data_IF_692455432245
#
_entry.id   IF_692455432245
#
_cell.length_a   1.000
_cell.length_b   1.000
_cell.length_c   1.000
_cell.angle_alpha   90.00
_cell.angle_beta   90.00
_cell.angle_gamma   90.00
#
_symmetry.space_group_name_H-M   'P 1'
#
loop_
_entity.id
_entity.type
_entity.pdbx_description
1 polymer ?
#
# COMPACT_ATOMS: atom_id res chain seq x y z
N UNK A 1 11.63 7.54 6.76
CA UNK A 1 10.92 7.22 5.50
C UNK A 1 9.89 5.88 6.02
N UNK A 2 10.65 4.78 6.75
CA UNK A 2 9.98 3.52 6.85
C UNK A 2 8.72 3.54 8.09
N UNK A 3 9.09 4.93 8.54
CA UNK A 3 7.45 5.48 9.72
C UNK A 3 6.48 5.72 9.06
N UNK A 4 6.69 6.47 7.87
CA UNK A 4 6.10 6.99 7.22
C UNK A 4 5.42 5.57 6.05
N UNK A 5 5.78 5.03 5.74
CA UNK A 5 5.31 3.99 4.89
C UNK A 5 4.48 3.01 5.62
N UNK A 6 4.92 2.61 7.07
CA UNK A 6 3.91 1.78 8.24
C UNK A 6 2.75 2.44 8.45
N UNK A 7 2.64 3.68 8.08
CA UNK A 7 1.48 4.61 8.52
C UNK A 7 0.46 4.64 7.34
N UNK A 8 1.36 4.61 5.96
CA UNK A 8 0.49 4.37 4.88
C UNK A 8 -0.29 3.24 4.81
N UNK A 9 0.43 2.53 4.85
CA UNK A 9 -0.08 0.96 4.85
C UNK A 9 -1.11 0.61 5.93
N UNK A 10 -1.11 1.47 7.02
CA UNK A 10 -2.25 1.54 8.23
C UNK A 10 -3.03 2.16 7.91
N UNK A 11 -2.85 3.29 7.56
CA UNK A 11 -4.28 4.41 7.02
C UNK A 11 -4.97 3.06 5.83
N UNK A 12 -4.11 3.09 4.64
CA UNK A 12 -4.89 1.96 3.63
C UNK A 12 -5.56 0.72 4.14
N UNK A 13 -5.14 0.13 5.42
CA UNK A 13 -5.97 -0.73 6.15
C UNK A 13 -7.07 -0.40 6.35
N UNK A 14 -6.87 0.46 7.08
CA UNK A 14 -7.80 0.96 7.96
C UNK A 14 -8.84 1.72 7.20
N UNK A 15 -8.85 2.14 5.77
CA UNK A 15 -9.64 2.77 5.13
C UNK A 15 -10.48 1.59 4.47
N UNK A 16 -9.99 0.32 4.07
CA UNK A 16 -10.52 -0.60 3.88
C UNK A 16 -11.34 -1.07 5.03
N UNK A 17 -10.77 -1.63 5.81
CA UNK A 17 -12.04 -2.43 6.79
C UNK A 17 -12.91 -1.43 7.86
N UNK A 18 -12.37 -0.27 8.29
CA UNK A 18 -13.72 0.45 9.24
C UNK A 18 -13.80 1.84 8.12
N UNK A 19 -13.58 2.56 7.27
CA UNK A 19 -14.08 3.81 6.95
C UNK A 19 -14.57 3.39 5.40
N UNK A 20 -15.88 3.66 5.69
CA UNK A 20 -16.72 4.14 3.83
C UNK A 20 -16.60 5.01 3.88
N UNK A 21 -15.90 6.23 3.28
CA UNK A 21 -16.36 7.82 2.86
C UNK A 21 -17.29 8.06 2.11
N UNK A 22 -17.64 9.04 1.17
CA UNK A 22 -18.46 8.88 -0.25
C UNK A 22 -17.27 8.65 -0.96
N UNK A 23 -18.46 8.22 -2.31
CA UNK A 23 -17.79 7.56 -3.38
C UNK A 23 -16.19 8.45 -3.77
N UNK A 24 -16.65 9.63 -3.88
CA UNK A 24 -15.42 10.80 -4.58
C UNK A 24 -13.93 10.70 -3.85
N UNK A 25 -14.33 10.58 -2.66
CA UNK A 25 -13.25 10.73 -1.49
C UNK A 25 -12.80 9.31 -1.18
N UNK A 26 -13.80 8.23 -1.41
CA UNK A 26 -13.25 6.66 -2.05
C UNK A 26 -12.21 6.36 -2.53
N UNK A 27 -12.58 7.56 -3.92
CA UNK A 27 -11.48 7.39 -5.02
C UNK A 27 -10.74 7.90 -5.23
N UNK A 28 -10.33 9.20 -4.88
CA UNK A 28 -9.07 10.01 -4.30
C UNK A 28 -8.46 9.34 -3.23
N UNK A 29 -8.84 9.28 -2.02
CA UNK A 29 -7.99 7.79 -1.20
C UNK A 29 -7.19 6.38 -2.20
N UNK A 30 -8.38 5.79 -3.05
CA UNK A 30 -7.37 4.53 -3.71
C UNK A 30 -6.28 5.29 -4.52
N UNK A 31 -6.40 6.03 -5.08
CA UNK A 31 -6.00 6.58 -6.19
C UNK A 31 -4.42 7.13 -5.57
N UNK A 32 -4.84 7.66 -4.13
CA UNK A 32 -3.61 8.13 -3.60
C UNK A 32 -2.31 6.95 -3.01
N UNK A 33 -3.03 5.93 -2.59
CA UNK A 33 -2.47 4.76 -1.83
C UNK A 33 -2.04 4.09 -2.82
N UNK A 34 -2.43 4.02 -3.91
CA UNK A 34 -2.23 3.26 -4.89
C UNK A 34 -0.60 3.63 -5.89
N UNK A 35 -0.57 5.54 -5.86
CA UNK A 35 0.33 5.80 -5.79
C UNK A 35 2.08 5.43 -5.01
N UNK A 36 1.53 5.55 -3.69
CA UNK A 36 2.08 5.44 -2.71
C UNK A 36 2.61 4.48 -2.58
N UNK A 37 1.99 3.14 -2.47
CA UNK A 37 2.33 1.55 -2.50
C UNK A 37 3.19 1.47 -3.51
N UNK A 38 2.65 2.00 -5.00
CA UNK A 38 3.62 1.72 -5.66
C UNK A 38 5.24 2.19 -5.97
N UNK A 39 5.16 3.54 -5.08
CA UNK A 39 6.33 4.20 -4.83
C UNK A 39 7.24 3.27 -3.83
N UNK A 40 6.80 2.97 -2.95
CA UNK A 40 7.69 2.29 -1.54
C UNK A 40 7.99 0.81 -2.21
N UNK A 41 6.88 -0.17 -3.18
CA UNK A 41 7.31 -0.99 -3.84
C UNK A 41 8.74 -1.10 -4.46
N UNK A 42 8.43 0.07 -5.77
CA UNK A 42 9.66 0.35 -6.27
C UNK A 42 10.70 0.81 -5.82
N UNK A 43 10.63 1.44 -4.77
CA UNK A 43 11.88 2.08 -4.46
C UNK A 43 12.39 1.56 -3.04
N UNK A 44 11.35 0.74 -2.15
CA UNK A 44 12.03 -0.35 -1.59
C UNK A 44 12.86 -1.86 -2.25
N UNK A 45 12.02 -2.14 -3.42
CA UNK A 45 12.38 -3.07 -4.29
C UNK A 45 13.86 -2.85 -5.19
N UNK A 46 14.23 -1.76 -5.42
CA UNK A 46 15.23 -0.87 -6.04
C UNK A 46 16.10 -1.05 -4.81
N UNK A 47 15.85 -1.09 -3.83
CA UNK A 47 16.89 -0.53 -2.94
C UNK A 47 17.34 -1.51 -2.08
N UNK A 48 16.45 -2.68 -2.41
CA UNK A 48 16.72 -4.31 -1.73
C UNK A 48 17.63 -5.05 -3.30
N UNK A 49 17.21 -4.74 -4.66
CA UNK A 49 18.03 -5.19 -5.76
C UNK A 49 19.64 -4.68 -5.88
N UNK A 50 19.66 -3.13 -5.75
CA UNK A 50 20.91 -2.34 -6.14
C UNK A 50 21.63 -2.67 -5.29
N UNK A 51 21.51 -2.72 -3.62
CA UNK A 51 21.94 -2.85 -2.82
C UNK A 51 22.68 -4.14 -2.49
N UNK A 52 23.41 -4.96 -3.64
CA UNK A 52 23.56 -6.52 -3.41
C UNK A 52 25.16 -6.74 -2.63
N UNK A 53 25.67 -5.59 -2.19
CA UNK A 53 26.79 -5.51 -1.84
C UNK A 53 26.83 -5.06 -0.40
N UNK A 54 25.84 -4.24 0.72
CA UNK A 54 25.72 -3.99 1.47
C UNK A 54 25.27 -5.01 2.75
N UNK A 55 26.04 -4.85 3.69
CA UNK A 55 25.82 -5.57 4.79
C UNK A 55 24.59 -6.10 5.09
N UNK A 56 24.06 -7.54 5.99
CA UNK A 56 22.74 -8.19 5.91
C UNK A 56 22.24 -6.84 7.56
N UNK A 57 22.89 -6.62 7.81
CA UNK A 57 21.95 -5.36 9.15
C UNK A 57 22.11 -4.16 8.85
N UNK A 58 22.28 -3.44 7.74
CA UNK A 58 21.26 -2.38 6.99
C UNK A 58 20.55 -2.69 5.78
N UNK A 59 19.82 -3.96 5.22
CA UNK A 59 18.91 -4.04 4.63
C UNK A 59 18.07 -3.83 5.26
N UNK A 60 17.03 -2.87 4.82
CA UNK A 60 15.97 -2.82 5.57
C UNK A 60 14.40 -3.11 4.45
N UNK A 61 14.05 -4.18 4.29
CA UNK A 61 13.01 -4.12 3.66
C UNK A 61 11.56 -3.76 3.84
N UNK A 62 11.21 -3.12 5.07
CA UNK A 62 10.11 -2.39 5.61
C UNK A 62 9.53 -1.33 4.47
N UNK A 63 9.90 -0.56 3.73
CA UNK A 63 9.34 0.06 2.94
C UNK A 63 8.74 -0.62 1.87
N UNK A 64 9.54 -1.82 1.23
CA UNK A 64 8.88 -2.80 0.14
C UNK A 64 7.63 -3.93 0.75
N UNK A 65 7.46 -4.28 1.80
CA UNK A 65 6.82 -4.70 2.71
C UNK A 65 5.51 -4.10 3.00
N UNK A 66 5.69 -3.09 3.44
CA UNK A 66 5.05 -1.40 3.63
C UNK A 66 4.21 -1.23 2.11
N UNK A 67 4.72 -1.01 0.99
CA UNK A 67 4.32 -0.72 -0.26
C UNK A 67 3.46 -1.88 -0.56
N UNK A 68 4.01 -3.25 -0.81
CA UNK A 68 3.15 -4.69 -0.52
C UNK A 68 1.97 -4.69 -0.49
N UNK A 69 1.85 -4.21 0.95
CA UNK A 69 0.50 -4.25 2.07
C UNK A 69 -0.29 -3.16 1.58
N UNK A 70 0.04 -1.80 1.37
CA UNK A 70 -0.68 -0.94 0.47
C UNK A 70 -1.30 -1.72 -0.46
N UNK A 71 -0.32 -2.00 -1.58
CA UNK A 71 -0.95 -2.35 -2.39
C UNK A 71 -2.10 -2.89 -2.81
N UNK A 72 -1.79 -4.22 -1.88
CA UNK A 72 -2.74 -5.51 -0.92
C UNK A 72 -3.91 -4.89 -0.60
N UNK A 73 -4.43 -4.09 0.25
CA UNK A 73 -5.14 -3.28 0.47
C UNK A 73 -6.04 -2.65 -0.09
N UNK A 74 -5.38 -2.47 -1.63
CA UNK A 74 -5.96 -1.55 -2.57
C UNK A 74 -7.07 -2.73 -3.73
N UNK A 75 -6.07 -3.54 -3.93
CA UNK A 75 -6.90 -5.29 -4.09
C UNK A 75 -7.92 -5.68 -3.75
N UNK A 76 -7.68 -5.69 -2.41
CA UNK A 76 -8.82 -5.91 -0.90
C UNK A 76 -10.07 -5.19 -1.64
N UNK A 77 -9.77 -3.79 -2.06
CA UNK A 77 -11.07 -2.69 -1.69
C UNK A 77 -11.64 -3.28 -3.30
N UNK A 78 -10.89 -3.40 -4.51
CA UNK A 78 -11.54 -3.68 -5.49
C UNK A 78 -12.39 -5.15 -5.70
N UNK A 79 -12.24 -6.31 -5.16
CA UNK A 79 -12.36 -6.79 -5.10
C UNK A 79 -13.76 -6.85 -3.91
N UNK A 80 -14.28 -6.09 -3.17
CA UNK A 80 -15.10 -5.66 -2.26
C UNK A 80 -16.12 -4.62 -2.89
N UNK A 81 -15.90 -4.00 -4.15
CA UNK A 81 -16.71 -3.18 -4.53
C UNK A 81 -16.84 -4.23 -6.03
N UNK A 82 -16.35 -4.99 -6.25
CA UNK A 82 -16.92 -5.75 -7.10
C UNK A 82 -17.81 -6.61 -7.17
N UNK A 83 -17.70 -7.00 -5.24
CA UNK A 83 -18.97 -8.13 -5.00
C UNK A 83 -20.04 -7.63 -4.21
N UNK A 84 -19.78 -6.51 -3.94
CA UNK A 84 -20.99 -5.58 -3.59
C UNK A 84 -21.70 -4.85 -4.36
N UNK A 85 -20.64 -4.66 -5.79
CA UNK A 85 -22.07 -4.69 -7.13
C UNK A 85 -22.53 -6.23 -7.71
N UNK A 86 -21.89 -6.70 -7.34
CA UNK A 86 -22.19 -8.29 -8.10
C UNK A 86 -24.11 -9.17 -7.39
N UNK A 87 -23.62 -8.29 -6.13
CA UNK A 87 -24.96 -8.45 -5.34
C UNK A 87 -26.15 -7.34 -5.12
N UNK A 88 -26.19 -6.45 -6.23
CA UNK A 88 -27.17 -5.70 -6.37
C UNK A 88 -28.45 -5.37 -7.33
#
# INVERSE_FOLDING_TARGET
MKTFAVLVALAAWGHLLFWRPAPWVSWLLFMAFLVLGSLFTLAGGFSYWWDSGMRPSQRSAVVLVCGLLTLAAQAGRLFKSLSDDDLA
#
